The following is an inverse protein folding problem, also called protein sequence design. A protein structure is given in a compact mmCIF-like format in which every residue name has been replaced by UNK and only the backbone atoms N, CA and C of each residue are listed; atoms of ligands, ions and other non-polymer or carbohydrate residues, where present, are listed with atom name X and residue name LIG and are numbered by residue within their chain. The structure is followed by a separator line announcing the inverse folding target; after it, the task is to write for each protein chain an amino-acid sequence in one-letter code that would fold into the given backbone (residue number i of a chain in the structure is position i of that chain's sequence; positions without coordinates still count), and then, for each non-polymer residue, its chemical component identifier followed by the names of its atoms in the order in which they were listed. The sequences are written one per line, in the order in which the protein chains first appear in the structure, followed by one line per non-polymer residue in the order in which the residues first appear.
data_IF_990638234694
#
_entry.id   IF_990638234694
#
_cell.length_a   1.000
_cell.length_b   1.000
_cell.length_c   1.000
_cell.angle_alpha   90.00
_cell.angle_beta   90.00
_cell.angle_gamma   90.00
#
_symmetry.space_group_name_H-M   'P 1'
#
loop_
_entity.id
_entity.type
_entity.pdbx_description
1 polymer ?
#
# COMPACT_ATOMS: atom_id res chain seq x y z
N UNK A 1 2.48 -32.89 -5.15
CA UNK A 1 3.91 -32.59 -5.11
C UNK A 1 3.67 -30.81 -4.02
N UNK A 2 4.30 -30.67 -3.18
CA UNK A 2 3.98 -29.47 -2.35
C UNK A 2 4.92 -28.50 -3.02
N UNK A 3 5.05 -27.80 -4.03
CA UNK A 3 5.91 -26.50 -4.16
C UNK A 3 6.36 -26.15 -3.20
N UNK A 4 7.66 -26.10 -2.22
CA UNK A 4 7.91 -25.17 -1.65
C UNK A 4 8.27 -23.65 -2.04
N UNK A 5 6.86 -22.94 -1.45
CA UNK A 5 7.71 -21.65 -1.95
C UNK A 5 8.39 -21.29 -1.37
N UNK A 6 9.19 -20.12 -2.10
CA UNK A 6 10.52 -19.61 -1.64
C UNK A 6 10.29 -18.69 -0.64
N UNK A 7 11.66 -18.64 0.75
CA UNK A 7 10.62 -17.41 1.46
C UNK A 7 10.64 -16.02 0.82
N UNK A 8 9.51 -14.89 1.16
CA UNK A 8 9.80 -14.17 1.00
C UNK A 8 10.88 -13.35 1.20
N UNK A 9 11.47 -12.41 0.49
CA UNK A 9 12.53 -11.13 0.78
C UNK A 9 12.42 -10.05 1.81
N UNK A 10 12.87 -10.34 3.11
CA UNK A 10 12.63 -9.44 3.98
C UNK A 10 13.69 -8.39 4.34
N UNK A 11 14.44 -8.12 3.51
CA UNK A 11 15.66 -7.14 3.05
C UNK A 11 15.01 -6.01 2.77
N UNK A 12 15.31 -4.78 3.43
CA UNK A 12 14.70 -3.44 2.77
C UNK A 12 15.38 -2.55 2.12
N UNK A 13 14.85 -1.59 1.28
CA UNK A 13 15.86 -0.72 0.34
C UNK A 13 16.29 0.11 1.38
N UNK A 14 17.21 1.47 0.52
CA UNK A 14 17.85 2.34 1.10
C UNK A 14 16.67 3.58 2.28
N UNK A 15 15.75 3.53 1.26
CA UNK A 15 14.33 3.99 2.14
C UNK A 15 14.12 3.54 3.68
N UNK A 16 14.14 2.44 4.01
CA UNK A 16 14.14 1.85 5.72
C UNK A 16 12.89 1.26 5.58
N UNK A 17 12.18 1.21 4.85
CA UNK A 17 10.28 1.59 4.93
C UNK A 17 9.98 0.47 3.89
N UNK A 18 10.61 0.23 2.68
CA UNK A 18 10.17 -0.78 1.05
C UNK A 18 10.89 -2.02 1.22
N UNK A 19 10.06 -3.09 1.08
CA UNK A 19 11.00 -4.42 0.78
C UNK A 19 11.80 -4.69 -0.38
N UNK A 20 12.84 -5.03 -0.23
CA UNK A 20 13.39 -4.78 -1.43
C UNK A 20 12.50 -5.85 -2.91
N UNK A 21 12.53 -5.42 -4.02
CA UNK A 21 12.13 -5.78 -5.23
C UNK A 21 12.85 -4.82 -6.29
N UNK A 22 13.45 -5.75 -7.77
CA UNK A 22 14.19 -5.05 -8.69
C UNK A 22 13.41 -4.07 -9.06
N UNK A 23 14.02 -2.69 -9.11
CA UNK A 23 13.46 -1.45 -9.78
C UNK A 23 13.72 -1.29 -10.92
N UNK A 24 13.52 -0.62 -11.81
CA UNK A 24 13.72 -0.08 -13.25
C UNK A 24 13.71 1.16 -12.96
N UNK A 25 14.10 2.01 -12.32
CA UNK A 25 14.00 3.52 -11.93
C UNK A 25 12.90 3.84 -12.78
N UNK A 26 11.95 3.56 -12.67
CA UNK A 26 10.30 4.39 -13.13
C UNK A 26 10.45 5.07 -12.14
N UNK A 27 9.75 6.33 -12.20
CA UNK A 27 8.70 7.27 -11.24
C UNK A 27 7.15 6.11 -11.12
N UNK A 28 6.98 6.12 -9.60
CA UNK A 28 6.00 5.99 -8.67
C UNK A 28 4.58 6.24 -9.34
N UNK A 29 3.92 5.47 -10.24
CA UNK A 29 2.53 6.37 -10.43
C UNK A 29 1.50 6.29 -9.69
N UNK A 30 1.49 5.18 -9.05
CA UNK A 30 -0.25 5.24 -7.90
C UNK A 30 0.32 4.54 -6.65
N UNK A 31 0.03 4.89 -5.45
CA UNK A 31 -0.25 4.19 -4.34
C UNK A 31 -1.10 3.27 -3.94
N UNK A 32 -1.42 1.93 -3.54
CA UNK A 32 -2.34 1.39 -2.34
C UNK A 32 -1.90 1.12 -1.33
N UNK A 33 -2.95 1.85 -0.24
CA UNK A 33 -2.51 2.05 0.79
C UNK A 33 -3.47 0.88 1.59
N UNK A 34 -3.40 -0.19 2.05
CA UNK A 34 -4.13 -1.21 2.70
C UNK A 34 -4.34 -1.06 3.97
N UNK A 35 -5.62 -0.66 4.38
CA UNK A 35 -5.72 -0.04 5.70
C UNK A 35 -6.28 -1.45 6.66
N UNK A 36 -6.63 -1.92 7.50
CA UNK A 36 -6.76 -2.60 8.62
C UNK A 36 -7.20 -2.17 9.90
N UNK A 37 -8.22 -2.40 10.55
CA UNK A 37 -8.58 -2.04 12.19
C UNK A 37 -7.34 -3.13 12.74
N UNK A 38 -6.45 -2.31 13.89
CA UNK A 38 -5.34 -2.71 14.25
C UNK A 38 -5.82 -3.38 15.58
N UNK A 39 -6.57 -3.15 15.87
CA UNK A 39 -7.29 -3.92 17.19
C UNK A 39 -8.59 -4.63 17.04
N UNK A 40 -8.51 -5.53 16.00
CA UNK A 40 -8.89 -6.64 15.54
C UNK A 40 -7.71 -7.24 14.89
N UNK A 41 -7.55 -8.47 15.75
CA UNK A 41 -6.80 -9.57 15.58
C UNK A 41 -7.06 -10.39 14.71
N UNK A 42 -8.64 -10.26 14.26
CA UNK A 42 -8.42 -11.10 12.99
C UNK A 42 -8.46 -10.71 12.02
N UNK A 43 -9.00 -9.28 11.67
CA UNK A 43 -8.63 -8.29 10.60
C UNK A 43 -7.11 -8.29 10.43
N UNK A 44 -6.26 -8.31 11.42
CA UNK A 44 -5.05 -8.16 11.56
C UNK A 44 -3.96 -9.28 10.92
N UNK A 45 -4.72 -10.32 11.10
CA UNK A 45 -3.98 -11.58 11.10
C UNK A 45 -4.52 -11.89 9.70
N UNK A 46 -6.06 -11.79 9.07
CA UNK A 46 -5.78 -11.07 7.39
C UNK A 46 -5.17 -10.31 6.73
N UNK A 47 -4.83 -9.16 7.49
CA UNK A 47 -3.71 -7.97 7.12
C UNK A 47 -2.55 -9.07 6.64
N UNK A 48 -1.66 -9.47 7.55
CA UNK A 48 -0.71 -10.19 7.48
C UNK A 48 -0.83 -10.76 5.90
N UNK A 49 -1.46 -12.16 5.63
CA UNK A 49 -1.79 -13.08 4.67
C UNK A 49 -1.91 -12.18 3.63
N UNK A 50 -3.03 -10.86 3.88
CA UNK A 50 -2.24 -10.37 2.23
C UNK A 50 -1.86 -9.35 2.11
N UNK A 51 -0.71 -9.42 2.79
CA UNK A 51 0.25 -8.65 2.73
C UNK A 51 1.20 -9.61 1.85
N UNK A 52 1.54 -11.10 2.50
CA UNK A 52 2.41 -12.02 2.11
C UNK A 52 2.15 -12.34 0.67
N UNK A 53 0.51 -12.40 0.70
CA UNK A 53 -0.11 -12.91 -0.56
C UNK A 53 0.24 -11.77 -1.81
N UNK A 54 0.22 -10.61 -2.03
CA UNK A 54 0.22 -9.81 -3.00
C UNK A 54 1.62 -9.59 -3.19
N UNK A 55 2.70 -9.83 -2.11
CA UNK A 55 4.32 -10.15 -2.37
C UNK A 55 4.52 -11.39 -3.55
N UNK A 56 3.80 -12.64 -3.53
CA UNK A 56 3.91 -13.52 -4.03
C UNK A 56 3.19 -13.89 -5.29
N UNK A 57 2.27 -13.04 -5.62
CA UNK A 57 1.41 -12.72 -6.85
C UNK A 57 2.13 -11.64 -7.31
N UNK A 58 2.78 -10.93 -7.11
CA UNK A 58 3.11 -9.40 -8.01
C UNK A 58 4.56 -9.15 -6.98
N UNK A 59 5.45 -9.67 -7.56
CA UNK A 59 6.84 -9.59 -7.05
C UNK A 59 7.90 -8.65 -7.35
N UNK A 60 7.21 -8.01 -8.74
CA UNK A 60 7.83 -6.79 -9.15
C UNK A 60 7.25 -5.58 -8.01
N UNK A 61 6.07 -5.70 -7.89
CA UNK A 61 5.78 -4.20 -7.07
C UNK A 61 6.40 -3.88 -5.68
N UNK A 62 6.53 -2.56 -5.61
CA UNK A 62 7.07 -2.43 -4.44
C UNK A 62 6.20 -2.76 -2.99
N UNK A 63 6.64 -3.14 -2.35
CA UNK A 63 5.57 -3.26 -1.19
C UNK A 63 6.64 -3.16 -0.30
N UNK A 64 5.42 -1.70 0.67
CA UNK A 64 6.29 -1.52 2.20
C UNK A 64 6.28 -2.68 3.01
N UNK A 65 6.67 -2.18 4.38
CA UNK A 65 6.52 -3.11 5.71
C UNK A 65 5.63 -2.87 6.43
N UNK A 66 4.75 -4.13 6.94
CA UNK A 66 3.62 -4.26 7.55
C UNK A 66 3.77 -3.13 8.56
N UNK A 67 2.45 -1.95 9.07
CA UNK A 67 2.72 -1.02 9.40
C UNK A 67 1.27 -1.15 10.72
N UNK A 68 1.90 -1.65 12.24
CA UNK A 68 0.70 -2.21 13.03
C UNK A 68 0.43 -1.36 13.88
N UNK A 69 0.44 0.29 13.46
CA UNK A 69 -0.09 1.54 14.20
C UNK A 69 -0.22 2.48 13.18
N UNK A 70 -0.68 3.95 13.38
CA UNK A 70 -1.03 4.64 12.16
C UNK A 70 0.15 5.14 12.25
N UNK A 71 0.47 5.83 11.03
CA UNK A 71 1.83 6.53 10.51
C UNK A 71 1.06 7.67 9.45
N UNK A 72 1.99 8.93 9.72
CA UNK A 72 1.91 10.35 8.59
C UNK A 72 0.37 10.79 8.61
N UNK A 73 -0.17 10.76 7.52
CA UNK A 73 -1.84 10.84 7.47
C UNK A 73 -2.68 9.97 7.51
N UNK A 74 -1.90 8.42 7.88
CA UNK A 74 -3.05 7.31 7.76
C UNK A 74 -3.21 7.29 9.53
N UNK A 75 -4.71 7.05 9.14
CA UNK A 75 -5.09 7.28 10.90
C UNK A 75 -5.14 5.89 11.92
N UNK A 76 -4.76 4.64 11.00
CA UNK A 76 -4.85 3.61 11.77
C UNK A 76 -3.57 2.48 10.70
N UNK A 77 -3.21 1.15 11.43
CA UNK A 77 -2.38 0.39 10.77
C UNK A 77 -3.06 -0.07 9.27
N UNK A 78 -1.53 -0.10 8.79
CA UNK A 78 -1.65 0.24 6.79
C UNK A 78 -0.43 -0.83 6.76
N UNK A 79 -0.85 -1.04 5.08
CA UNK A 79 0.60 -1.00 4.33
C UNK A 79 0.79 -0.74 3.13
N UNK A 80 1.52 -0.19 2.19
CA UNK A 80 1.54 0.57 1.06
C UNK A 80 2.14 -0.53 -0.07
N UNK A 81 1.35 -0.35 -1.10
CA UNK A 81 2.20 -0.84 -2.73
C UNK A 81 2.07 -0.20 -3.37
N UNK A 82 3.18 0.12 -4.15
CA UNK A 82 3.59 1.52 -5.27
C UNK A 82 3.06 0.56 -6.75
N UNK A 83 2.81 0.97 -7.79
CA UNK A 83 2.64 0.85 -8.84
C UNK A 83 3.50 1.52 -10.38
N UNK A 84 4.27 1.21 -11.13
CA UNK A 84 5.04 1.85 -11.86
C UNK A 84 4.24 1.99 -13.54
N UNK A 85 3.59 1.23 -13.54
CA UNK A 85 3.13 1.49 -14.99
C UNK A 85 1.32 1.28 -14.92
N UNK A 86 1.12 1.55 -15.95
CA UNK A 86 -0.75 1.26 -16.14
C UNK A 86 -1.49 -0.59 -16.39
N UNK A 87 -0.63 -0.82 -16.67
CA UNK A 87 -0.59 -2.72 -16.15
C UNK A 87 -0.87 -2.71 -15.26
N UNK A 88 0.48 -2.31 -14.28
CA UNK A 88 0.50 -2.76 -12.87
C UNK A 88 -1.01 -2.36 -11.91
N UNK A 89 -1.10 -0.71 -12.38
CA UNK A 89 -2.21 -0.18 -11.25
C UNK A 89 -3.33 -1.37 -12.09
N UNK A 90 -3.50 -1.46 -12.94
CA UNK A 90 -5.07 -2.15 -13.10
C UNK A 90 -5.00 -3.62 -12.61
N UNK A 91 -4.19 -4.27 -12.77
CA UNK A 91 -3.71 -5.83 -12.37
C UNK A 91 -3.89 -5.81 -10.62
N UNK A 92 -3.36 -4.84 -10.23
CA UNK A 92 -3.09 -4.41 -8.56
C UNK A 92 -5.18 -4.42 -8.19
N UNK A 93 -4.93 -3.17 -8.67
CA UNK A 93 -6.65 -2.80 -8.54
C UNK A 93 -7.93 -3.71 -8.73
N UNK A 94 -7.76 -4.66 -9.83
CA UNK A 94 -8.20 -5.55 -10.10
C UNK A 94 -8.25 -7.04 -9.23
N UNK A 95 -7.02 -7.29 -8.87
CA UNK A 95 -7.01 -8.46 -8.31
C UNK A 95 -7.75 -8.14 -6.54
N UNK A 96 -7.27 -6.60 -5.90
CA UNK A 96 -7.44 -6.10 -4.42
C UNK A 96 -9.08 -6.19 -4.53
N UNK A 97 -9.80 -5.55 -5.67
CA UNK A 97 -10.95 -5.87 -5.95
C UNK A 97 -11.83 -6.82 -5.59
N UNK A 98 -11.18 -8.19 -5.53
CA UNK A 98 -11.54 -9.78 -5.29
C UNK A 98 -10.87 -9.96 -3.78
N UNK A 99 -10.24 -9.38 -3.73
CA UNK A 99 -9.04 -10.51 -2.57
C UNK A 99 -8.41 -9.38 -1.55
N UNK A 100 -9.37 -8.31 -0.81
CA UNK A 100 -8.88 -7.72 -0.03
C UNK A 100 -9.51 -8.34 0.91
N UNK A 101 -10.61 -8.92 0.87
CA UNK A 101 -11.24 -8.94 1.90
C UNK A 101 -11.90 -7.77 2.63
N UNK A 102 -11.70 -7.88 4.38
CA UNK A 102 -12.33 -6.17 4.84
C UNK A 102 -11.58 -5.48 4.80
N UNK A 103 -10.43 -5.81 4.42
CA UNK A 103 -9.53 -4.70 4.25
C UNK A 103 -10.09 -3.45 3.10
N UNK A 104 -9.64 -1.87 3.83
CA UNK A 104 -10.14 -0.95 3.16
C UNK A 104 -8.64 -0.68 2.45
N UNK A 105 -8.67 -0.07 0.99
CA UNK A 105 -7.76 0.53 0.40
C UNK A 105 -8.09 1.93 -0.37
N UNK A 106 -6.99 2.95 0.30
CA UNK A 106 -6.80 3.82 -0.34
C UNK A 106 -5.97 4.28 -1.89
N UNK A 107 -6.60 4.34 -2.59
CA UNK A 107 -5.64 4.26 -4.25
C UNK A 107 -5.67 5.97 -4.69
N UNK A 108 -4.50 6.53 -4.61
CA UNK A 108 -4.05 7.65 -5.12
C UNK A 108 -3.19 7.84 -6.20
N UNK A 109 -2.72 9.03 -7.35
CA UNK A 109 -2.24 9.29 -8.19
C UNK A 109 -1.04 9.89 -7.34
N UNK A 110 0.55 9.60 -7.71
CA UNK A 110 1.68 10.42 -7.34
C UNK A 110 1.97 11.35 -8.55
N UNK A 111 1.44 12.75 -8.38
CA UNK A 111 1.52 13.88 -8.74
C UNK A 111 2.62 14.42 -8.17
N UNK A 112 2.75 15.68 -8.68
CA UNK A 112 3.26 16.85 -7.88
C UNK A 112 2.66 17.72 -7.09
N UNK A 113 1.70 17.21 -6.66
CA UNK A 113 0.84 17.73 -5.76
C UNK A 113 0.15 16.74 -4.91
N UNK A 114 0.82 16.47 -3.49
CA UNK A 114 0.92 15.67 -2.98
C UNK A 114 -0.21 15.77 -1.52
N UNK A 115 -0.79 17.21 -1.41
CA UNK A 115 -1.84 17.34 -0.85
C UNK A 115 -3.26 16.82 -1.68
N UNK A 116 -3.51 17.40 -2.95
CA UNK A 116 -4.43 17.09 -4.02
C UNK A 116 -4.35 15.84 -4.41
N UNK A 117 -3.42 14.70 -4.49
CA UNK A 117 -3.03 13.55 -4.25
C UNK A 117 -4.18 12.65 -3.39
N UNK A 118 -3.97 13.35 -2.06
CA UNK A 118 -4.40 12.47 -0.81
C UNK A 118 -5.54 13.43 -0.36
N UNK A 119 -6.62 14.69 -1.16
CA UNK A 119 -7.72 15.11 -0.88
C UNK A 119 -8.45 15.06 -1.95
N UNK A 120 -8.06 14.99 -3.28
CA UNK A 120 -8.70 15.06 -4.52
C UNK A 120 -8.88 14.04 -5.75
N UNK A 121 -7.70 13.78 -5.62
CA UNK A 121 -7.70 12.68 -6.61
C UNK A 121 -7.44 11.15 -6.00
N UNK A 122 -7.68 11.28 -4.96
CA UNK A 122 -7.99 9.29 -3.98
C UNK A 122 -9.05 8.65 -4.46
N UNK A 123 -9.37 7.74 -4.63
CA UNK A 123 -10.23 6.67 -4.45
C UNK A 123 -10.39 5.49 -3.55
N UNK A 124 -11.70 5.04 -3.20
CA UNK A 124 -11.71 3.84 -1.81
C UNK A 124 -12.05 2.50 -2.68
N UNK A 125 -11.44 1.72 -2.30
CA UNK A 125 -12.37 0.48 -2.59
C UNK A 125 -12.37 0.07 -0.81
N UNK A 126 -14.04 -0.48 -0.48
CA UNK A 126 -14.40 -0.64 0.88
C UNK A 126 -14.80 0.45 1.33
N UNK A 127 -14.42 0.46 2.69
CA UNK A 127 -14.74 1.34 4.02
C UNK A 127 -13.46 2.85 3.89
N UNK A 128 -13.85 3.81 3.58
CA UNK A 128 -13.31 5.32 3.57
C UNK A 128 -12.88 5.53 4.79
N UNK A 129 -11.44 6.21 5.12
CA UNK A 129 -11.11 6.53 6.27
C UNK A 129 -11.27 7.86 6.55
N UNK A 130 -11.02 8.72 7.17
CA UNK A 130 -10.81 10.26 7.56
C UNK A 130 -8.90 10.11 7.40
N UNK A 131 -8.22 10.75 6.62
CA UNK A 131 -6.81 10.80 6.63
C UNK A 131 -6.77 12.48 7.52
N UNK A 132 -5.78 12.19 7.94
CA UNK A 132 -5.10 13.38 9.00
C UNK A 132 -4.38 14.53 7.77
N UNK A 133 -4.89 14.95 6.73
CA UNK A 133 -4.33 15.68 5.70
C UNK A 133 -3.86 16.86 5.95
N UNK A 134 -3.91 17.74 7.58
CA UNK A 134 -3.66 18.88 7.81
C UNK A 134 -2.14 18.46 7.79
N UNK A 135 -1.60 17.94 8.08
CA UNK A 135 0.24 17.58 7.76
C UNK A 135 0.84 17.76 6.20
N UNK A 136 0.15 17.36 5.63
CA UNK A 136 0.34 17.79 4.20
C UNK A 136 -0.21 19.21 3.73
N UNK A 137 -0.51 20.14 4.37
CA UNK A 137 -0.65 21.58 4.29
C UNK A 137 0.37 22.49 4.69
N UNK A 138 1.49 21.73 5.83
CA UNK A 138 2.46 21.55 6.28
C UNK A 138 3.75 21.94 5.50
N UNK A 139 3.90 20.55 4.52
CA UNK A 139 4.58 20.80 3.45
C UNK A 139 4.80 21.53 2.46
N UNK A 140 3.55 22.19 1.79
CA UNK A 140 3.78 22.86 1.17
C UNK A 140 3.72 24.58 1.23
N UNK A 141 4.46 25.39 2.63
CA UNK A 141 4.57 26.14 2.82
C UNK A 141 5.83 26.67 2.74
N UNK A 142 6.76 25.92 1.91
CA UNK A 142 8.46 25.77 1.57
C UNK A 142 8.43 25.88 0.16
#
# INVERSE_FOLDING_TARGET
MSTQTSPLPTMLNPDGKSLYNPSNGVRNGFDFHVYYRQEDESEKQFARELHEKVRQEFPELRVYKFWEKPVGLHPTAMFEINTFSLHETGALFSWLAVNRGPCSVLIHPNTDDPYKDHTELYTWMGKAWTLKTDILKQLLKH
#
